data_IF_829480976769
#
_entry.id   IF_829480976769
#
_cell.length_a   1.000
_cell.length_b   1.000
_cell.length_c   1.000
_cell.angle_alpha   90.00
_cell.angle_beta   90.00
_cell.angle_gamma   90.00
#
_symmetry.space_group_name_H-M   'P 1'
#
loop_
_entity.id
_entity.type
_entity.pdbx_description
1 polymer ?
#
# COMPACT_ATOMS: atom_id res chain seq x y z
N UNK A 1 -0.90 -7.27 4.72
CA UNK A 1 -1.31 -7.64 3.50
C UNK A 1 -2.04 -6.33 2.61
N UNK A 2 -1.65 -6.59 1.69
CA UNK A 2 -2.29 -5.22 0.96
C UNK A 2 -3.15 -6.15 -0.38
N UNK A 3 -4.64 -5.47 -0.48
CA UNK A 3 -5.42 -6.23 -1.83
C UNK A 3 -6.08 -4.15 -2.32
N UNK A 4 -6.22 -4.97 -3.80
CA UNK A 4 -7.04 -3.81 -4.50
C UNK A 4 -8.08 -4.61 -4.99
N UNK A 5 -9.52 -4.05 -4.31
CA UNK A 5 -10.60 -4.90 -4.44
C UNK A 5 -11.83 -3.47 -5.25
N UNK A 6 -12.50 -3.87 -6.09
CA UNK A 6 -13.76 -3.66 -6.97
C UNK A 6 -14.53 -3.14 -5.69
N UNK A 7 -14.71 -2.34 -5.50
CA UNK A 7 -15.94 -1.43 -4.12
C UNK A 7 -17.45 -1.13 -5.39
N UNK A 8 -18.15 -1.70 -4.33
CA UNK A 8 -19.78 -1.44 -5.09
C UNK A 8 -20.46 -0.47 -4.00
N UNK A 9 -20.44 0.50 -4.24
CA UNK A 9 -21.53 1.47 -3.43
C UNK A 9 -23.17 1.28 -3.14
N UNK A 10 -23.52 1.57 -2.55
CA UNK A 10 -24.71 1.40 -2.14
C UNK A 10 -25.43 3.08 -0.72
N UNK A 11 -25.21 3.75 -2.36
CA UNK A 11 -25.21 5.24 -1.41
C UNK A 11 -26.70 5.21 -0.75
N UNK A 12 -27.73 4.94 -1.13
CA UNK A 12 -29.10 4.86 -0.02
C UNK A 12 -28.98 4.51 1.42
N UNK A 13 -28.12 3.75 1.44
CA UNK A 13 -27.48 2.91 2.91
C UNK A 13 -26.15 3.74 3.54
N UNK A 14 -25.62 4.29 2.67
CA UNK A 14 -23.96 4.83 2.77
C UNK A 14 -23.11 3.88 3.05
N UNK A 15 -22.87 2.71 2.35
CA UNK A 15 -22.62 1.70 2.55
C UNK A 15 -21.54 0.95 1.42
N UNK A 16 -20.25 0.40 1.30
CA UNK A 16 -19.64 0.03 0.41
C UNK A 16 -19.46 -1.52 0.29
N UNK A 17 -19.68 -2.03 -0.28
CA UNK A 17 -20.04 -3.77 -0.11
C UNK A 17 -18.57 -4.23 -1.31
N UNK A 18 -17.80 -5.45 -0.24
CA UNK A 18 -16.38 -5.24 -0.86
C UNK A 18 -16.62 -7.16 -1.27
N UNK A 19 -15.87 -7.63 -2.24
CA UNK A 19 -15.94 -8.58 -2.64
C UNK A 19 -14.47 -9.72 -2.83
N UNK A 20 -13.97 -9.71 -1.97
CA UNK A 20 -12.95 -10.30 -1.62
C UNK A 20 -12.73 -12.11 -2.10
N UNK A 21 -13.80 -12.52 -1.80
CA UNK A 21 -13.34 -14.36 -2.55
C UNK A 21 -12.58 -14.80 -1.50
N UNK A 22 -12.41 -16.35 -1.48
CA UNK A 22 -12.28 -17.03 -0.33
C UNK A 22 -11.10 -16.75 0.28
N UNK A 23 -9.92 -16.24 -0.23
CA UNK A 23 -8.46 -15.82 -0.02
C UNK A 23 -7.82 -15.07 0.51
N UNK A 24 -8.83 -14.00 0.43
CA UNK A 24 -8.99 -12.54 1.32
C UNK A 24 -10.47 -12.44 2.18
N UNK A 25 -10.68 -13.12 2.37
CA UNK A 25 -11.88 -12.59 3.33
C UNK A 25 -11.71 -13.12 4.63
N UNK A 26 -10.96 -14.14 4.83
CA UNK A 26 -10.69 -14.28 6.40
C UNK A 26 -8.97 -13.09 6.88
N UNK A 27 -8.57 -12.24 6.00
CA UNK A 27 -7.81 -10.97 6.35
C UNK A 27 -9.18 -9.86 6.63
N UNK A 28 -9.93 -9.58 5.90
CA UNK A 28 -10.75 -8.76 5.90
C UNK A 28 -11.49 -9.00 7.37
N UNK A 29 -11.18 -9.01 8.01
CA UNK A 29 -11.56 -9.40 9.64
C UNK A 29 -11.11 -7.49 10.62
N UNK A 30 -12.18 -7.14 11.16
CA UNK A 30 -12.49 -6.41 12.56
C UNK A 30 -12.35 -4.51 11.73
N UNK A 31 -11.55 -3.78 12.25
CA UNK A 31 -10.83 -2.35 11.61
C UNK A 31 -10.31 -2.57 9.98
N UNK A 32 -10.40 -2.12 8.98
CA UNK A 32 -9.79 -1.88 7.92
C UNK A 32 -9.33 -0.20 7.55
N UNK A 33 -8.04 -0.69 7.21
CA UNK A 33 -7.51 0.91 6.60
C UNK A 33 -7.85 0.62 4.76
N UNK A 34 -8.77 1.88 4.70
CA UNK A 34 -8.76 2.03 3.12
C UNK A 34 -8.33 3.69 2.35
N UNK A 35 -7.79 3.15 1.57
CA UNK A 35 -6.92 4.19 0.96
C UNK A 35 -7.33 4.67 -1.27
N UNK A 36 -7.29 5.39 -1.24
CA UNK A 36 -7.79 5.60 -3.05
C UNK A 36 -6.23 4.57 -3.72
N UNK A 37 -7.06 3.97 -4.70
CA UNK A 37 -6.19 3.71 -5.61
C UNK A 37 -4.70 4.50 -5.75
N UNK A 38 -3.41 4.44 -5.95
CA UNK A 38 -2.64 5.03 -6.42
C UNK A 38 -2.61 4.82 -7.49
N UNK A 39 -2.22 5.76 -8.55
CA UNK A 39 -2.03 5.66 -10.18
C UNK A 39 -1.06 4.31 -10.51
N UNK A 40 -0.07 4.63 -9.37
CA UNK A 40 1.06 2.87 -10.08
C UNK A 40 -0.01 1.58 -10.30
N UNK A 41 -0.80 1.56 -9.68
CA UNK A 41 -2.13 0.53 -9.70
C UNK A 41 -2.80 0.55 -10.17
N UNK A 42 -3.34 1.01 -11.21
CA UNK A 42 -4.28 1.29 -12.21
C UNK A 42 -4.87 0.39 -13.43
N UNK A 43 -3.18 -0.02 -13.39
CA UNK A 43 -3.56 -1.19 -14.60
C UNK A 43 -3.33 -3.01 -14.41
N UNK A 44 -3.34 -2.85 -12.77
CA UNK A 44 -3.43 -4.11 -11.88
C UNK A 44 -4.46 -4.74 -11.75
N UNK A 45 -4.76 -5.99 -12.01
CA UNK A 45 -6.45 -6.64 -11.49
C UNK A 45 -6.74 -6.48 -10.10
N UNK A 46 -8.33 -6.47 -9.52
CA UNK A 46 -8.21 -6.85 -8.02
C UNK A 46 -7.88 -8.49 -7.84
N UNK A 47 -7.28 -8.11 -6.45
CA UNK A 47 -6.81 -9.37 -6.07
C UNK A 47 -5.43 -8.26 -4.81
N UNK A 48 -4.99 -10.02 -4.32
CA UNK A 48 -3.69 -9.53 -3.16
C UNK A 48 -2.52 -8.88 -3.42
N UNK A 49 -1.98 -7.70 -3.72
CA UNK A 49 -0.97 -6.77 -4.12
C UNK A 49 0.53 -7.43 -3.34
N UNK A 50 0.88 -7.48 -4.20
CA UNK A 50 2.91 -8.01 -3.48
C UNK A 50 3.53 -7.52 -2.26
N UNK A 51 3.50 -8.32 -1.47
CA UNK A 51 3.95 -7.28 -0.18
C UNK A 51 5.29 -6.46 -1.11
N UNK A 52 5.18 -4.77 -0.47
CA UNK A 52 5.57 -3.87 -0.88
C UNK A 52 6.52 -4.37 0.24
N UNK A 53 7.68 -5.46 0.40
CA UNK A 53 8.95 -5.02 1.00
C UNK A 53 9.71 -4.28 -0.07
N UNK A 54 10.22 -3.35 0.37
CA UNK A 54 11.07 -1.83 -0.19
C UNK A 54 12.08 -2.44 -0.21
N UNK A 55 12.45 -3.47 -1.36
CA UNK A 55 13.23 -4.69 -0.58
C UNK A 55 14.82 -3.84 -0.61
N UNK A 56 15.02 -2.87 -1.97
CA UNK A 56 15.78 -1.96 -1.64
C UNK A 56 16.08 -1.04 -0.56
N UNK A 57 14.65 -0.52 -0.05
CA UNK A 57 15.30 0.20 0.79
C UNK A 57 15.64 -0.54 2.10
N UNK A 58 15.17 -1.50 2.56
CA UNK A 58 15.06 -2.44 3.51
C UNK A 58 16.55 -3.69 3.43
N UNK A 59 16.84 -3.09 2.12
CA UNK A 59 18.64 -3.88 1.73
C UNK A 59 19.51 -3.39 2.05
N UNK A 60 19.99 -4.06 3.48
CA UNK A 60 21.54 -4.03 4.74
C UNK A 60 22.44 -3.06 3.39
N UNK A 61 22.50 -3.22 2.32
CA UNK A 61 24.04 -2.96 1.36
C UNK A 61 23.64 -1.43 1.14
N UNK A 62 22.65 -0.90 1.45
CA UNK A 62 22.30 0.40 0.62
C UNK A 62 22.25 1.39 1.79
N UNK A 63 22.51 0.85 3.30
CA UNK A 63 22.65 1.28 4.29
C UNK A 63 23.44 2.75 4.47
N UNK A 64 24.61 2.50 3.62
CA UNK A 64 25.82 3.66 3.37
C UNK A 64 25.11 4.55 2.42
N UNK A 65 24.49 4.17 1.41
CA UNK A 65 24.13 5.44 0.56
C UNK A 65 23.16 5.90 1.09
N UNK A 66 21.52 5.01 1.78
CA UNK A 66 20.89 6.49 2.34
C UNK A 66 21.32 6.98 3.38
N UNK A 67 22.52 6.87 4.45
CA UNK A 67 23.43 7.74 5.00
C UNK A 67 23.92 9.11 4.24
N UNK A 68 24.18 8.74 2.89
CA UNK A 68 24.88 9.84 2.69
C UNK A 68 24.20 11.22 2.48
N UNK A 69 25.03 12.37 3.25
CA UNK A 69 24.60 13.54 3.79
C UNK A 69 23.46 14.11 2.20
N UNK A 70 24.41 14.04 0.93
CA UNK A 70 23.54 14.52 -0.41
C UNK A 70 22.23 13.44 -0.24
N UNK A 71 21.94 12.72 -0.51
CA UNK A 71 20.80 11.27 -0.60
C UNK A 71 19.63 12.26 0.45
N UNK A 72 20.07 12.46 2.03
CA UNK A 72 19.09 12.75 2.75
C UNK A 72 19.03 14.78 2.49
N UNK A 73 19.75 15.29 1.99
CA UNK A 73 18.97 16.49 1.74
C UNK A 73 18.30 16.88 0.57
N UNK A 74 18.56 15.44 -0.70
CA UNK A 74 17.63 15.60 -1.74
C UNK A 74 16.23 14.97 -1.04
N UNK A 75 16.50 14.03 -0.48
CA UNK A 75 15.12 13.25 0.70
C UNK A 75 13.99 14.57 1.18
N UNK A 76 15.00 15.94 1.12
CA UNK A 76 13.64 16.63 2.49
C UNK A 76 14.83 16.74 3.68
N UNK A 77 15.92 16.11 4.43
CA UNK A 77 17.14 16.87 4.97
C UNK A 77 16.33 15.69 6.31
N UNK A 78 16.92 15.71 7.64
CA UNK A 78 16.76 15.47 8.80
C UNK A 78 14.93 15.90 9.36
N UNK A 79 14.37 16.98 8.62
CA UNK A 79 13.36 17.43 8.87
C UNK A 79 12.25 16.94 7.99
N UNK A 80 12.65 15.74 7.29
CA UNK A 80 11.62 15.48 6.35
C UNK A 80 11.33 13.66 6.47
N UNK A 81 12.07 12.96 7.83
CA UNK A 81 11.74 11.81 8.68
C UNK A 81 10.55 11.63 9.65
#
# INVERSE_FOLDING_TARGET
MRALLKSFTVPELGQIILRPGKELLPHLTGRLLVCREPSEFAALPSGVLPVLGQELANDPRFTPFYQNKRVLNAAGGISSL
#
